data_IF_978027232056
#
_entry.id   IF_978027232056
#
_cell.length_a   1.000
_cell.length_b   1.000
_cell.length_c   1.000
_cell.angle_alpha   90.00
_cell.angle_beta   90.00
_cell.angle_gamma   90.00
#
_symmetry.space_group_name_H-M   'P 1'
#
loop_
_entity.id
_entity.type
_entity.pdbx_description
1 polymer ?
#
# COMPACT_ATOMS: atom_id res chain seq x y z
N UNK A 1 16.49 -39.92 4.01
CA UNK A 1 17.68 -40.66 4.50
C UNK A 1 18.28 -41.37 3.37
N UNK A 2 18.28 -41.52 2.23
CA UNK A 2 19.08 -41.89 0.99
C UNK A 2 19.60 -40.45 0.47
N UNK A 3 18.39 -39.73 0.35
CA UNK A 3 18.83 -38.70 -0.99
C UNK A 3 19.72 -37.55 0.36
N UNK A 4 19.12 -37.53 1.07
CA UNK A 4 20.25 -36.68 2.03
C UNK A 4 21.70 -36.76 2.13
N UNK A 5 21.58 -38.33 2.43
CA UNK A 5 23.38 -38.86 2.80
C UNK A 5 23.86 -38.94 1.13
N UNK A 6 23.26 -39.11 -0.03
CA UNK A 6 23.83 -38.42 -1.04
C UNK A 6 24.24 -37.00 -1.42
N UNK A 7 23.33 -35.93 -0.82
CA UNK A 7 23.56 -34.63 -1.50
C UNK A 7 24.84 -34.43 -0.38
N UNK A 8 24.74 -35.23 0.62
CA UNK A 8 26.14 -34.69 1.69
C UNK A 8 27.61 -35.23 1.49
N UNK A 9 27.23 -35.64 0.46
CA UNK A 9 28.37 -36.86 -0.27
C UNK A 9 28.80 -35.93 -1.50
N UNK A 10 28.23 -34.81 -1.86
CA UNK A 10 28.79 -34.37 -3.54
C UNK A 10 29.60 -32.77 -3.28
N UNK A 11 30.85 -32.51 -3.72
CA UNK A 11 31.41 -31.91 -3.65
C UNK A 11 30.52 -30.78 -4.32
N UNK A 12 31.37 -29.07 -3.89
CA UNK A 12 30.85 -28.03 -4.48
C UNK A 12 30.25 -28.08 -5.83
N UNK A 13 31.20 -28.36 -6.69
CA UNK A 13 30.96 -28.34 -8.11
C UNK A 13 29.49 -29.49 -8.75
N UNK A 14 29.52 -30.55 -7.81
CA UNK A 14 28.96 -31.28 -8.03
C UNK A 14 27.07 -30.88 -8.00
N UNK A 15 27.03 -30.67 -6.58
CA UNK A 15 26.01 -29.68 -6.15
C UNK A 15 25.47 -29.01 -6.62
N UNK A 16 26.07 -27.97 -7.20
CA UNK A 16 25.95 -26.89 -8.36
C UNK A 16 25.36 -27.77 -9.65
N UNK A 17 26.03 -28.63 -10.24
CA UNK A 17 25.64 -29.42 -11.46
C UNK A 17 24.04 -30.08 -10.86
N UNK A 18 23.82 -30.76 -9.97
CA UNK A 18 22.87 -31.15 -9.65
C UNK A 18 21.83 -30.06 -9.40
N UNK A 19 21.94 -29.27 -8.84
CA UNK A 19 20.72 -28.27 -8.56
C UNK A 19 20.39 -27.44 -9.63
N UNK A 20 21.30 -27.42 -10.46
CA UNK A 20 21.02 -26.72 -12.07
C UNK A 20 20.11 -28.19 -13.37
N UNK A 21 20.46 -28.98 -12.73
CA UNK A 21 19.78 -30.27 -13.54
C UNK A 21 18.64 -30.92 -12.94
N UNK A 22 18.19 -30.72 -11.65
CA UNK A 22 17.00 -30.52 -10.89
C UNK A 22 15.91 -29.02 -11.19
N UNK A 23 16.52 -28.22 -11.45
CA UNK A 23 15.94 -26.67 -11.79
C UNK A 23 15.26 -26.46 -10.44
N UNK A 24 16.37 -26.66 -9.40
CA UNK A 24 16.40 -26.80 -7.89
C UNK A 24 17.20 -25.13 -7.44
N UNK A 25 15.97 -23.73 -7.78
CA UNK A 25 16.51 -22.62 -7.03
C UNK A 25 17.03 -22.84 -5.62
N UNK A 26 18.13 -22.70 -4.78
CA UNK A 26 18.42 -22.47 -3.44
C UNK A 26 18.15 -21.00 -3.64
N UNK A 27 17.20 -21.63 -2.34
CA UNK A 27 16.49 -20.26 -1.95
C UNK A 27 17.80 -19.66 -0.85
N UNK A 28 18.05 -18.64 -0.98
CA UNK A 28 19.46 -18.30 -0.37
C UNK A 28 18.74 -17.61 0.70
N UNK A 29 18.72 -19.12 1.63
CA UNK A 29 18.29 -18.91 3.12
C UNK A 29 19.09 -19.02 4.30
N UNK A 30 20.42 -18.98 4.03
CA UNK A 30 21.53 -18.88 5.07
C UNK A 30 22.16 -17.04 4.49
N UNK A 31 21.98 -16.27 4.12
CA UNK A 31 22.47 -15.16 4.35
C UNK A 31 21.79 -13.91 5.55
N UNK A 32 22.74 -14.30 6.86
CA UNK A 32 22.40 -13.37 7.89
C UNK A 32 21.57 -12.44 7.39
N UNK A 33 20.38 -12.50 8.02
CA UNK A 33 19.46 -11.41 8.64
C UNK A 33 19.58 -9.82 9.29
N UNK A 34 21.13 -9.77 8.88
CA UNK A 34 21.05 -8.23 8.89
C UNK A 34 20.41 -7.25 8.06
N UNK A 35 19.82 -6.33 8.16
CA UNK A 35 18.97 -5.76 7.35
C UNK A 35 20.20 -5.26 6.55
N UNK A 36 20.86 -5.32 5.23
CA UNK A 36 21.37 -4.72 4.54
C UNK A 36 20.61 -3.54 4.02
N UNK A 37 21.68 -2.35 4.28
CA UNK A 37 20.80 -0.80 4.21
C UNK A 37 20.88 -0.49 2.96
N UNK A 38 20.42 -1.53 2.33
CA UNK A 38 20.91 -0.88 0.65
C UNK A 38 19.46 -1.60 0.02
N UNK A 39 18.19 -2.28 0.44
CA UNK A 39 17.32 -2.63 -0.12
C UNK A 39 15.92 -1.35 0.56
N UNK A 40 15.49 -0.53 -0.15
CA UNK A 40 14.55 0.42 0.19
C UNK A 40 13.39 -0.07 0.48
N UNK A 41 12.65 -0.35 1.53
CA UNK A 41 11.51 -1.11 1.88
C UNK A 41 10.64 -0.55 1.06
N UNK A 42 9.80 -1.70 0.44
CA UNK A 42 9.32 -1.64 -0.44
C UNK A 42 7.80 -0.49 -0.15
N UNK A 43 7.43 -0.19 1.08
CA UNK A 43 6.43 0.42 1.31
C UNK A 43 7.07 2.20 1.53
N UNK A 44 8.30 2.47 1.70
CA UNK A 44 9.07 3.34 2.11
C UNK A 44 9.28 4.13 0.51
N UNK A 45 9.40 3.11 -0.31
CA UNK A 45 9.88 3.57 -1.84
C UNK A 45 8.54 4.05 -2.46
N UNK A 46 7.44 3.38 -2.17
CA UNK A 46 5.72 3.83 -2.66
C UNK A 46 5.98 4.93 -1.80
N UNK A 47 5.55 5.07 -0.50
CA UNK A 47 5.78 6.57 0.31
C UNK A 47 6.76 8.09 -0.59
N UNK A 48 7.40 7.44 -0.75
CA UNK A 48 8.94 8.24 -1.32
C UNK A 48 8.81 8.31 -3.25
N UNK A 49 6.99 7.56 -3.53
CA UNK A 49 7.14 7.90 -5.26
C UNK A 49 8.22 7.03 -5.81
N UNK A 50 9.28 6.16 -5.85
CA UNK A 50 10.50 5.77 -5.94
C UNK A 50 9.70 4.79 -6.64
N UNK A 51 8.49 4.18 -6.13
CA UNK A 51 7.74 3.11 -7.01
C UNK A 51 6.70 3.03 -7.11
N UNK A 52 6.07 3.13 -8.31
CA UNK A 52 5.01 3.17 -8.78
C UNK A 52 3.44 2.54 -8.43
N UNK A 53 2.68 3.18 -8.07
CA UNK A 53 1.42 3.01 -7.33
C UNK A 53 0.18 3.72 -7.76
N UNK A 54 -0.82 2.45 -7.62
CA UNK A 54 -2.27 3.03 -7.91
C UNK A 54 -2.99 3.88 -6.48
N UNK A 55 -2.76 5.38 -6.43
CA UNK A 55 -3.25 5.77 -5.48
C UNK A 55 -4.15 6.62 -5.44
N UNK A 56 -5.01 6.59 -4.46
CA UNK A 56 -6.38 6.64 -4.28
C UNK A 56 -6.21 7.95 -3.66
N UNK A 57 -5.89 7.94 -2.76
CA UNK A 57 -5.92 8.93 -1.17
C UNK A 57 -4.50 8.89 -0.40
N UNK A 58 -4.59 10.29 -0.02
CA UNK A 58 -3.50 10.89 0.86
C UNK A 58 -4.11 11.90 1.91
N UNK A 59 -3.43 11.43 3.23
CA UNK A 59 -3.87 12.90 3.91
C UNK A 59 -1.93 13.10 4.53
N UNK A 60 -1.76 13.89 5.51
CA UNK A 60 -0.24 14.69 6.40
C UNK A 60 0.55 13.24 6.65
N UNK A 61 -0.43 11.99 7.33
CA UNK A 61 0.88 10.96 7.89
C UNK A 61 -0.09 9.50 7.47
N UNK A 62 -0.39 9.45 6.24
CA UNK A 62 -0.45 7.95 5.67
C UNK A 62 -0.94 8.44 3.91
N UNK A 63 -0.27 7.91 2.83
CA UNK A 63 -0.92 7.25 1.77
C UNK A 63 -2.25 6.28 1.46
N UNK A 64 -3.07 5.79 0.81
CA UNK A 64 -3.65 5.23 0.35
C UNK A 64 -3.55 4.57 -1.35
N UNK A 65 -3.08 3.41 -1.47
CA UNK A 65 -3.02 2.74 -2.57
C UNK A 65 -4.14 1.60 -2.84
N UNK A 66 -4.38 1.32 -4.26
CA UNK A 66 -4.61 0.09 -4.44
C UNK A 66 -3.68 -1.11 -4.44
N UNK A 67 -4.16 -2.20 -4.05
CA UNK A 67 -3.04 -3.73 -4.20
C UNK A 67 -2.98 -4.10 -5.15
N UNK A 68 -1.79 -4.25 -5.85
CA UNK A 68 -1.48 -4.92 -6.87
C UNK A 68 -2.41 -6.55 -6.87
N UNK A 69 -1.95 -7.33 -5.94
CA UNK A 69 -2.58 -8.64 -5.88
C UNK A 69 -3.60 -8.39 -4.94
N UNK A 70 -5.07 -8.35 -5.23
CA UNK A 70 -6.00 -8.15 -4.10
C UNK A 70 -6.70 -9.49 -3.85
N UNK A 71 -7.06 -9.30 -2.83
CA UNK A 71 -8.25 -10.22 -2.11
C UNK A 71 -9.25 -10.49 -2.95
N UNK A 72 -9.82 -9.34 -3.43
CA UNK A 72 -10.91 -8.63 -3.72
C UNK A 72 -10.88 -7.35 -4.24
N UNK A 73 -11.71 -7.07 -5.38
CA UNK A 73 -12.10 -5.73 -5.95
C UNK A 73 -12.17 -4.21 -4.82
N UNK A 74 -11.14 -3.30 -5.08
CA UNK A 74 -10.66 -2.54 -4.31
C UNK A 74 -10.54 -3.20 -3.10
N UNK A 75 -9.50 -4.17 -2.90
CA UNK A 75 -8.54 -3.85 -1.69
C UNK A 75 -7.76 -2.81 -1.98
N UNK A 76 -7.65 -2.41 -0.53
CA UNK A 76 -6.81 -1.28 -0.34
C UNK A 76 -5.84 -1.10 0.51
N UNK A 77 -4.30 -0.72 0.52
CA UNK A 77 -3.66 -0.73 1.43
C UNK A 77 -3.03 0.81 1.96
N UNK A 78 -3.33 1.20 3.07
CA UNK A 78 -3.16 2.28 3.75
C UNK A 78 -1.83 2.59 4.67
N UNK A 79 -0.61 2.69 3.73
CA UNK A 79 0.94 2.71 4.43
C UNK A 79 0.92 3.97 4.98
N UNK A 80 1.45 4.17 6.39
CA UNK A 80 1.89 5.04 6.79
C UNK A 80 2.54 6.12 6.49
N UNK A 81 3.18 7.23 6.17
CA UNK A 81 4.95 7.94 5.90
C UNK A 81 5.87 7.50 6.21
N UNK A 82 5.79 7.41 7.62
CA UNK A 82 6.96 7.27 8.13
C UNK A 82 6.61 5.33 9.25
N UNK A 83 7.51 4.37 9.47
CA UNK A 83 7.77 3.69 10.22
C UNK A 83 6.93 3.58 11.94
N UNK A 84 6.39 2.65 11.61
CA UNK A 84 5.36 2.80 12.67
C UNK A 84 5.55 1.24 13.12
N UNK A 85 5.49 0.97 14.82
CA UNK A 85 4.90 -0.47 15.34
C UNK A 85 3.23 -0.56 15.05
N UNK A 86 2.85 -1.53 14.54
CA UNK A 86 1.41 -2.05 15.04
C UNK A 86 0.53 -0.85 15.67
N UNK A 87 1.03 -1.11 17.22
CA UNK A 87 0.14 -0.17 18.44
C UNK A 87 0.27 0.77 18.07
N UNK A 88 1.72 1.79 17.64
CA UNK A 88 1.98 3.07 17.02
C UNK A 88 1.27 3.67 15.71
N UNK A 89 0.45 2.73 15.09
CA UNK A 89 0.18 3.69 14.11
C UNK A 89 -0.78 5.29 14.39
N UNK A 90 -0.98 5.89 13.52
CA UNK A 90 -0.94 7.18 13.70
C UNK A 90 -2.68 7.19 13.66
N UNK A 91 -3.78 7.69 14.47
CA UNK A 91 -4.65 7.77 14.27
C UNK A 91 -5.58 8.35 12.67
N UNK A 92 -5.08 9.29 12.53
CA UNK A 92 -5.14 10.04 11.00
C UNK A 92 -5.11 8.49 9.78
N UNK A 93 -4.15 7.71 9.99
CA UNK A 93 -4.13 6.53 8.98
C UNK A 93 -5.63 5.73 9.03
N UNK A 94 -5.44 5.44 10.29
CA UNK A 94 -7.31 4.86 10.84
C UNK A 94 -8.43 5.64 9.76
N UNK A 95 -8.20 7.18 10.23
CA UNK A 95 -9.22 7.88 9.94
C UNK A 95 -9.13 7.72 7.91
N UNK A 96 -8.39 7.45 7.54
CA UNK A 96 -8.15 7.14 6.50
C UNK A 96 -8.45 6.33 5.27
N UNK A 97 -8.54 4.97 6.48
CA UNK A 97 -8.97 3.51 6.23
C UNK A 97 -10.39 3.40 6.18
N UNK A 98 -10.99 4.53 7.53
CA UNK A 98 -12.11 4.38 7.43
C UNK A 98 -13.02 5.58 6.57
N UNK A 99 -11.79 6.36 5.76
CA UNK A 99 -12.93 7.51 4.43
C UNK A 99 -12.58 6.61 3.40
N UNK A 100 -12.04 5.26 3.31
CA UNK A 100 -11.77 4.65 1.70
C UNK A 100 -12.76 4.01 2.07
N UNK A 101 -12.96 3.00 3.51
CA UNK A 101 -14.02 1.81 3.59
C UNK A 101 -15.69 2.36 3.17
N UNK A 102 -15.68 3.96 3.71
CA UNK A 102 -17.00 4.15 3.33
C UNK A 102 -17.50 4.72 1.84
N UNK A 103 -16.08 5.41 0.96
CA UNK A 103 -16.17 5.44 -0.18
C UNK A 103 -16.19 4.15 -0.87
N UNK A 104 -15.56 3.12 -0.44
CA UNK A 104 -16.00 1.70 -1.43
C UNK A 104 -17.59 1.48 -0.55
N UNK A 105 -18.20 1.62 0.23
CA UNK A 105 -19.32 0.98 0.35
C UNK A 105 -20.22 1.47 -0.36
N UNK A 106 -19.92 2.99 -0.59
CA UNK A 106 -20.95 3.70 -1.43
C UNK A 106 -20.89 3.57 -2.96
N UNK A 107 -19.78 3.59 -3.47
CA UNK A 107 -19.69 2.90 -4.76
C UNK A 107 -20.02 1.12 -5.44
N UNK A 108 -19.12 0.67 -4.24
CA UNK A 108 -19.06 -0.93 -4.60
C UNK A 108 -20.26 -1.99 -4.23
N UNK A 109 -20.69 -1.12 -2.89
CA UNK A 109 -22.07 -1.86 -2.46
C UNK A 109 -21.58 -3.23 -1.83
N UNK A 110 -20.35 -3.56 -1.17
CA UNK A 110 -19.90 -4.92 -0.95
C UNK A 110 -21.02 -5.16 0.63
N UNK A 111 -20.71 -6.61 0.55
CA UNK A 111 -21.37 -7.16 1.76
C UNK A 111 -21.02 -6.60 3.26
N UNK A 112 -19.29 -6.45 3.29
CA UNK A 112 -18.58 -5.80 4.67
C UNK A 112 -17.70 -5.05 3.78
N UNK A 113 -16.87 -4.15 4.80
CA UNK A 113 -15.61 -3.82 4.46
C UNK A 113 -14.90 -4.07 5.88
N UNK A 114 -13.57 -4.92 5.39
CA UNK A 114 -12.99 -4.91 6.99
C UNK A 114 -11.82 -4.06 6.89
N UNK A 115 -11.19 -3.68 8.39
CA UNK A 115 -9.91 -2.91 8.33
C UNK A 115 -8.98 -3.62 8.83
N UNK A 116 -7.76 -4.19 8.82
CA UNK A 116 -7.12 -5.07 9.65
C UNK A 116 -5.54 -4.27 9.55
N UNK A 117 -4.79 -4.37 10.34
CA UNK A 117 -3.65 -4.34 11.15
C UNK A 117 -2.48 -5.41 10.28
N UNK A 118 -1.52 -4.93 9.48
CA UNK A 118 -0.35 -5.91 9.67
C UNK A 118 0.18 -5.28 9.35
N UNK A 119 1.65 -6.40 9.41
CA UNK A 119 3.48 -5.59 9.39
C UNK A 119 3.90 -6.49 8.45
N UNK A 120 4.16 -5.39 7.65
CA UNK A 120 5.70 -6.14 6.60
C UNK A 120 7.32 -5.33 6.62
N UNK A 121 7.98 -6.05 6.60
CA UNK A 121 9.36 -5.79 7.16
C UNK A 121 9.46 -4.74 8.24
N UNK A 122 8.28 -4.90 9.26
CA UNK A 122 8.40 -3.82 10.67
C UNK A 122 7.95 -2.84 10.19
N UNK A 123 7.77 -2.38 9.01
CA UNK A 123 6.66 -1.30 8.68
C UNK A 123 4.94 -1.67 8.53
N UNK A 124 4.63 -1.21 9.74
CA UNK A 124 2.73 -1.21 10.02
C UNK A 124 2.07 -0.60 8.84
N UNK A 125 1.13 -1.27 8.64
CA UNK A 125 -0.16 -0.72 7.01
C UNK A 125 -1.60 -1.13 7.61
N UNK A 126 -2.34 -0.77 6.84
CA UNK A 126 -3.45 -1.41 7.24
C UNK A 126 -4.12 -1.88 5.83
N UNK A 127 -5.03 -3.17 5.94
CA UNK A 127 -5.84 -3.60 4.78
C UNK A 127 -6.87 -2.91 5.29
N UNK A 128 -7.82 -2.48 4.07
CA UNK A 128 -9.00 -2.10 3.64
C UNK A 128 -9.54 -3.36 2.66
N UNK A 129 -10.39 -4.40 3.09
CA UNK A 129 -10.75 -5.63 2.19
C UNK A 129 -12.50 -5.47 1.94
N UNK A 130 -13.08 -5.14 1.26
CA UNK A 130 -14.30 -5.66 0.86
C UNK A 130 -14.34 -6.78 0.29
N UNK A 131 -15.53 -6.95 1.13
CA UNK A 131 -16.26 -8.49 1.40
C UNK A 131 -17.47 -8.78 0.56
N UNK A 132 -17.60 -9.59 -0.98
CA UNK A 132 -18.56 -9.64 -1.51
C UNK A 132 -19.57 -11.05 -1.34
N UNK A 133 -20.60 -11.32 -1.27
CA UNK A 133 -21.46 -12.16 -1.33
C UNK A 133 -20.91 -13.39 -2.06
N UNK A 134 -20.92 -13.19 -2.98
CA UNK A 134 -20.27 -14.60 -4.27
C UNK A 134 -18.99 -14.31 -4.40
N UNK A 135 -17.89 -13.81 -4.01
CA UNK A 135 -16.73 -13.67 -4.56
C UNK A 135 -16.19 -13.94 -3.03
N UNK A 136 -15.25 -15.33 -3.33
CA UNK A 136 -13.78 -15.76 -2.43
C UNK A 136 -13.16 -14.75 -2.22
N UNK A 137 -12.73 -14.86 -1.14
CA UNK A 137 -11.54 -13.99 -0.74
C UNK A 137 -10.24 -14.84 -1.88
N UNK A 138 -9.69 -14.60 -2.66
CA UNK A 138 -8.98 -15.43 -3.51
C UNK A 138 -7.69 -14.38 -3.94
N UNK A 139 -6.07 -14.26 -3.64
CA UNK A 139 -5.02 -13.38 -4.20
C UNK A 139 -4.97 -13.71 -5.71
N UNK A 140 -5.52 -12.74 -6.50
CA UNK A 140 -4.93 -12.88 -8.23
C UNK A 140 -4.51 -11.76 -8.30
N UNK A 141 -3.62 -11.11 -9.56
CA UNK A 141 -3.28 -10.33 -10.24
C UNK A 141 -4.29 -9.73 -10.82
N UNK A 142 -4.30 -8.50 -10.40
CA UNK A 142 -5.39 -7.36 -11.06
C UNK A 142 -4.78 -6.77 -12.25
N UNK A 143 -5.80 -6.58 -13.07
CA UNK A 143 -5.18 -6.38 -14.74
C UNK A 143 -4.97 -4.69 -14.34
N UNK A 144 -4.00 -4.42 -14.83
CA UNK A 144 -3.57 -2.73 -15.09
C UNK A 144 -5.09 -2.19 -15.36
N UNK A 145 -5.91 -1.95 -16.50
CA UNK A 145 -6.95 -1.48 -17.02
C UNK A 145 -8.13 -1.87 -15.65
N UNK A 146 -8.57 -2.78 -14.69
CA UNK A 146 -9.23 -2.86 -13.42
C UNK A 146 -8.58 -1.78 -12.46
N UNK A 147 -6.80 -1.71 -12.59
CA UNK A 147 -6.54 -1.28 -11.18
C UNK A 147 -7.46 0.55 -11.58
N UNK A 148 -6.40 0.78 -12.81
CA UNK A 148 -7.00 2.19 -12.98
C UNK A 148 -8.34 2.95 -12.94
N UNK A 149 -9.52 1.95 -14.04
CA UNK A 149 -10.49 2.45 -13.47
C UNK A 149 -11.20 2.23 -11.92
N UNK A 150 -10.25 1.25 -11.18
CA UNK A 150 -10.96 1.66 -9.52
C UNK A 150 -10.13 2.83 -9.24
N UNK A 151 -9.14 2.97 -9.45
CA UNK A 151 -8.46 4.41 -8.93
C UNK A 151 -9.04 5.50 -9.24
N UNK A 152 -9.69 5.71 -10.68
CA UNK A 152 -10.57 6.62 -10.79
C UNK A 152 -11.94 7.12 -9.74
N UNK A 153 -12.50 5.48 -9.65
CA UNK A 153 -13.66 5.60 -8.92
C UNK A 153 -13.89 6.12 -7.15
N UNK A 154 -12.92 5.62 -6.89
CA UNK A 154 -12.20 5.65 -5.40
C UNK A 154 -11.40 6.62 -5.14
N UNK A 155 -10.89 7.83 -5.88
CA UNK A 155 -10.11 8.86 -5.73
C UNK A 155 -10.45 9.80 -5.00
N UNK A 156 -9.79 10.05 -4.00
CA UNK A 156 -10.48 11.05 -2.88
C UNK A 156 -9.54 12.14 -2.89
N UNK A 157 -10.10 13.23 -3.37
CA UNK A 157 -9.11 14.68 -3.82
C UNK A 157 -8.96 14.86 -2.35
N UNK A 158 -7.60 15.62 -1.92
CA UNK A 158 -7.47 16.42 -0.73
C UNK A 158 -8.21 17.89 -0.75
N UNK A 159 -9.59 17.87 0.38
CA UNK A 159 -9.92 19.00 -0.15
C UNK A 159 -9.28 19.79 1.23
N UNK A 160 -8.16 19.70 1.34
CA UNK A 160 -7.45 20.24 2.26
C UNK A 160 -6.80 21.92 1.37
N UNK A 161 -6.42 21.08 0.36
CA UNK A 161 -5.61 21.67 -1.00
C UNK A 161 -6.42 22.80 -1.54
N UNK A 162 -7.84 22.23 -1.56
CA UNK A 162 -9.22 23.09 -2.12
C UNK A 162 -9.22 23.98 -0.82
N UNK A 163 -9.53 23.66 -0.21
CA UNK A 163 -9.79 25.19 1.24
C UNK A 163 -8.71 25.97 1.54
N UNK A 164 -7.59 25.38 0.83
CA UNK A 164 -6.53 26.70 1.24
C UNK A 164 -6.47 27.27 -0.39
N UNK A 165 -6.76 26.92 -1.26
CA UNK A 165 -6.91 27.70 -2.51
C UNK A 165 -7.82 28.72 -1.90
N UNK A 166 -9.04 28.16 -1.98
CA UNK A 166 -10.30 28.98 -1.88
C UNK A 166 -10.44 30.12 -0.73
N UNK A 167 -9.59 29.56 0.23
CA UNK A 167 -9.19 30.90 1.69
C UNK A 167 -8.12 31.90 0.73
N UNK A 168 -7.17 31.53 -0.22
CA UNK A 168 -6.14 32.50 -0.57
C UNK A 168 -6.95 33.09 -2.04
N UNK A 169 -8.03 32.87 -2.39
CA UNK A 169 -8.71 33.56 -3.51
C UNK A 169 -9.82 34.24 -3.10
N UNK A 170 -10.65 34.27 -1.37
CA UNK A 170 -11.16 35.25 -1.16
C UNK A 170 -10.63 36.30 -0.38
N UNK A 171 -9.05 36.34 -0.17
CA UNK A 171 -8.23 37.28 0.27
C UNK A 171 -7.71 38.10 -0.57
N UNK A 172 -7.51 38.01 -1.76
CA UNK A 172 -7.08 38.80 -2.73
C UNK A 172 -8.29 39.63 -3.49
N UNK A 173 -9.78 39.59 -2.93
CA UNK A 173 -10.67 40.33 -3.45
C UNK A 173 -11.02 41.30 -2.64
N UNK A 174 -10.65 41.69 -1.10
CA UNK A 174 -10.90 42.05 -0.18
C UNK A 174 -9.97 43.40 -0.53
N UNK A 175 -10.11 44.11 -1.46
CA UNK A 175 -9.61 45.68 -1.31
C UNK A 175 -10.05 46.93 -0.31
N UNK A 176 -9.02 47.24 0.33
CA UNK A 176 -9.56 48.27 1.13
C UNK A 176 -10.39 49.52 0.79
N UNK A 177 -11.70 49.49 1.29
CA UNK A 177 -11.81 51.02 0.98
C UNK A 177 -11.25 52.01 1.50
N UNK A 178 -11.03 52.60 0.41
CA UNK A 178 -10.47 54.07 0.91
C UNK A 178 -11.32 55.17 1.59
N UNK A 179 -10.79 55.64 2.69
CA UNK A 179 -11.36 56.45 4.04
C UNK A 179 -11.96 57.77 2.73
N UNK A 180 -13.20 57.50 3.16
CA UNK A 180 -13.74 59.05 2.32
C UNK A 180 -13.21 60.06 3.63
N UNK A 181 -12.43 61.10 3.16
CA UNK A 181 -12.15 62.05 3.93
C UNK A 181 -13.80 63.54 3.44
N UNK A 182 -14.24 63.73 4.83
CA UNK A 182 -14.84 64.91 4.37
C UNK A 182 -14.59 66.51 5.06
#
# INVERSE_FOLDING_TARGET
>A
EQLEQYIASLDEKQLEEFLKTNNIQLADSMQDNSPSEKEPFIFQAIVENKLNSYKIAENEMAIAILEINPLAPAHTLVIPKEKYDIEKIPKKAFSLAQKIAKKIRTKLKPLEVKIETFQLQGYAALNVIPLYKDKPLKKEKAKEEDLEKMQMLLEIKNEEKIIKKRVSSKEKEIKPRAPKFY
#
